data_IF_719049480449
#
_entry.id   IF_719049480449
#
_cell.length_a   1.000
_cell.length_b   1.000
_cell.length_c   1.000
_cell.angle_alpha   90.00
_cell.angle_beta   90.00
_cell.angle_gamma   90.00
#
_symmetry.space_group_name_H-M   'P 1'
#
loop_
_entity.id
_entity.type
_entity.pdbx_description
1 polymer ?
#
# COMPACT_ATOMS: atom_id res chain seq x y z
N UNK A 1 -0.10 11.63 -0.50
CA UNK A 1 0.52 10.65 0.32
C UNK A 1 -0.60 11.41 1.42
N UNK A 2 -0.24 12.46 1.53
CA UNK A 2 -0.90 12.89 3.46
C UNK A 2 -2.01 12.66 3.47
N UNK A 3 -3.09 12.67 2.64
CA UNK A 3 -4.18 12.06 2.98
C UNK A 3 -4.07 10.62 3.20
N UNK A 4 -3.89 9.80 2.64
CA UNK A 4 -3.37 8.34 3.10
C UNK A 4 -3.02 8.04 4.18
N UNK A 5 -1.96 8.84 5.10
CA UNK A 5 -1.14 8.79 6.00
C UNK A 5 -2.33 9.24 7.17
N UNK A 6 -3.06 10.22 6.93
CA UNK A 6 -4.25 11.02 8.02
C UNK A 6 -5.11 9.66 8.43
N UNK A 7 -5.47 8.60 7.28
CA UNK A 7 -6.13 7.82 7.46
C UNK A 7 -5.73 6.52 8.65
N UNK A 8 -4.37 6.33 8.66
CA UNK A 8 -4.07 5.28 9.59
C UNK A 8 -3.98 4.35 9.11
N UNK A 9 -4.00 3.79 7.89
CA UNK A 9 -4.41 2.28 7.66
C UNK A 9 -3.52 1.68 8.15
N UNK A 10 -3.71 0.12 8.45
CA UNK A 10 -2.78 -1.22 8.51
C UNK A 10 -1.91 -1.25 7.29
N UNK A 11 -2.44 -0.79 6.23
CA UNK A 11 -1.36 -1.50 5.33
C UNK A 11 -1.98 -0.97 3.90
N UNK A 12 -0.92 -0.35 2.87
CA UNK A 12 -1.01 0.01 1.65
C UNK A 12 -0.94 -0.96 0.32
N UNK A 13 -1.67 -1.34 -0.62
CA UNK A 13 -1.39 -2.07 -1.63
C UNK A 13 -1.36 -1.49 -2.68
N UNK A 14 -0.25 -1.40 -3.16
CA UNK A 14 0.24 -0.75 -4.52
C UNK A 14 -0.19 -1.77 -5.74
N UNK A 15 -1.41 -1.87 -6.36
CA UNK A 15 -1.42 -2.70 -7.77
C UNK A 15 -0.60 -2.71 -8.94
N UNK A 16 -0.24 -2.95 -9.37
CA UNK A 16 0.46 -3.26 -10.66
C UNK A 16 0.16 -1.85 -11.43
N UNK A 17 0.87 -0.95 -12.18
CA UNK A 17 1.30 -0.02 -12.70
C UNK A 17 0.17 1.28 -11.48
N UNK A 18 0.50 1.10 -10.23
CA UNK A 18 -0.17 2.47 -9.43
C UNK A 18 1.19 2.94 -8.43
N UNK A 19 2.22 2.19 -8.77
CA UNK A 19 3.31 2.13 -7.57
C UNK A 19 3.96 3.70 -7.68
N UNK A 20 4.53 4.44 -6.63
CA UNK A 20 4.57 5.33 -6.84
C UNK A 20 5.56 6.28 -5.25
N UNK A 21 7.19 6.17 -6.07
CA UNK A 21 8.68 5.94 -4.73
C UNK A 21 8.12 6.98 -3.57
N UNK A 22 7.75 8.24 -4.30
CA UNK A 22 7.50 9.30 -3.49
C UNK A 22 6.42 9.45 -2.08
N UNK A 23 5.50 8.32 -2.46
CA UNK A 23 4.68 8.09 -1.48
C UNK A 23 4.80 6.75 -0.62
N UNK A 24 5.64 5.74 -1.32
CA UNK A 24 6.29 4.66 -0.52
C UNK A 24 7.17 5.23 0.68
N UNK A 25 7.90 5.79 0.69
CA UNK A 25 8.78 6.56 1.35
C UNK A 25 7.93 7.46 2.55
N UNK A 26 7.03 7.88 2.23
CA UNK A 26 6.05 8.88 2.91
C UNK A 26 5.58 8.07 3.98
N UNK A 27 4.88 6.81 3.41
CA UNK A 27 4.14 5.53 4.39
C UNK A 27 5.43 4.75 5.61
N UNK A 28 6.98 4.74 4.95
CA UNK A 28 7.57 4.34 5.70
C UNK A 28 7.87 5.00 6.44
N UNK A 29 8.08 6.20 6.18
CA UNK A 29 8.56 7.25 7.37
C UNK A 29 7.12 7.47 8.35
N UNK A 30 6.00 6.86 8.13
CA UNK A 30 4.94 7.21 8.72
C UNK A 30 4.74 5.86 9.27
N UNK A 31 5.51 4.63 9.46
CA UNK A 31 5.72 3.49 9.93
C UNK A 31 4.07 2.54 9.40
N UNK A 32 3.66 3.00 8.52
CA UNK A 32 2.43 2.29 7.20
C UNK A 32 3.37 1.12 6.81
N UNK A 33 2.83 0.35 6.54
CA UNK A 33 3.29 -1.30 5.90
C UNK A 33 2.47 -0.95 4.68
N UNK A 34 3.29 -0.88 3.68
CA UNK A 34 2.79 -1.30 2.23
C UNK A 34 3.63 -2.57 1.08
N UNK A 35 2.59 -2.75 -0.01
CA UNK A 35 2.88 -4.00 -0.36
C UNK A 35 3.04 -3.81 -1.90
N UNK A 36 3.77 -4.27 -3.07
CA UNK A 36 3.26 -3.75 -4.18
C UNK A 36 2.60 -5.59 -4.73
N UNK A 37 1.27 -5.17 -5.03
CA UNK A 37 0.74 -6.68 -5.35
C UNK A 37 -0.56 -6.93 -5.96
N UNK A 38 -1.00 -7.48 -6.97
CA UNK A 38 -2.39 -7.72 -7.57
C UNK A 38 -3.34 -7.86 -5.92
N UNK A 39 -4.24 -6.87 -5.73
CA UNK A 39 -5.53 -7.21 -4.93
C UNK A 39 -6.31 -8.88 -5.59
N UNK A 40 -6.65 -8.63 -6.98
CA UNK A 40 -7.05 -9.83 -7.24
C UNK A 40 -6.49 -11.05 -7.21
N UNK A 41 -5.51 -10.94 -7.17
CA UNK A 41 -4.43 -12.52 -7.02
C UNK A 41 -5.02 -13.09 -5.37
N UNK A 42 -4.49 -11.64 -4.57
CA UNK A 42 -4.63 -12.05 -3.08
C UNK A 42 -5.66 -12.07 -2.10
N UNK A 43 -6.73 -11.52 -3.02
CA UNK A 43 -8.38 -12.42 -2.88
C UNK A 43 -8.44 -14.02 -3.61
N UNK A 44 -7.84 -13.50 -4.63
CA UNK A 44 -8.41 -15.84 -5.44
C UNK A 44 -7.21 -16.71 -4.19
N UNK A 45 -5.78 -16.14 -3.75
CA UNK A 45 -5.00 -17.12 -2.80
C UNK A 45 -5.18 -16.90 -1.27
N UNK A 46 -6.13 -16.42 -0.83
CA UNK A 46 -6.19 -16.59 0.22
C UNK A 46 -5.36 -15.05 1.26
N UNK A 47 -4.42 -14.51 0.06
CA UNK A 47 -3.49 -13.98 0.85
C UNK A 47 -3.72 -12.21 0.94
N UNK A 48 -4.94 -11.61 0.95
CA UNK A 48 -5.51 -10.30 1.19
C UNK A 48 -5.76 -10.50 2.73
#
# INVERSE_FOLDING_TARGET
AEAIVRLRPGRVIFNPGTETPAVQKRLEAAGIEWFEACTLVMLRTNQF
#
